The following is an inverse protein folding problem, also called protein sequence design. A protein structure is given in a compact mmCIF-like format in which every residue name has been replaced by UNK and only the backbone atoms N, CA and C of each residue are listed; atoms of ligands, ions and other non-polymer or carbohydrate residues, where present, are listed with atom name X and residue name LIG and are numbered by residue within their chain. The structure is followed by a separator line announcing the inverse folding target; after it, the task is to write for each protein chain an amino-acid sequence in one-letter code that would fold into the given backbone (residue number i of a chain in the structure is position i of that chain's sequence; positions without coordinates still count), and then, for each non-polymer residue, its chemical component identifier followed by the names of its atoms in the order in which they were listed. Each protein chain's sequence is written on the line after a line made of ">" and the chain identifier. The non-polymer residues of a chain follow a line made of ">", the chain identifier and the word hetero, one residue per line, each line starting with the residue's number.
data_IF_062965562453
#
_entry.id   IF_062965562453
#
_cell.length_a   1.000
_cell.length_b   1.000
_cell.length_c   1.000
_cell.angle_alpha   90.00
_cell.angle_beta   90.00
_cell.angle_gamma   90.00
#
_symmetry.space_group_name_H-M   'P 1'
#
loop_
_entity.id
_entity.type
_entity.pdbx_description
1 polymer ?
#
# COMPACT_ATOMS: atom_id res chain seq x y z
N UNK A 1 25.40 -40.47 21.19
CA UNK A 1 25.47 -39.82 20.12
C UNK A 1 23.59 -39.80 19.86
N UNK A 2 23.10 -38.69 18.73
CA UNK A 2 21.97 -38.70 18.71
C UNK A 2 21.48 -38.49 17.39
N UNK A 3 20.65 -39.48 16.20
CA UNK A 3 20.10 -39.43 15.42
C UNK A 3 18.86 -38.15 15.44
N UNK A 4 18.90 -37.31 14.82
CA UNK A 4 17.91 -36.36 14.51
C UNK A 4 17.42 -36.37 12.95
N UNK A 5 15.80 -36.67 12.49
CA UNK A 5 14.78 -36.67 11.69
C UNK A 5 14.04 -35.31 11.51
N UNK A 6 14.01 -34.60 10.54
CA UNK A 6 13.06 -32.90 10.79
C UNK A 6 12.96 -32.90 8.92
N UNK A 7 11.92 -32.28 8.94
CA UNK A 7 11.37 -31.99 7.80
C UNK A 7 10.14 -31.15 8.06
N UNK A 8 9.47 -30.32 7.16
CA UNK A 8 7.83 -29.65 7.15
C UNK A 8 7.28 -30.22 7.91
N UNK A 9 6.47 -29.45 9.02
CA UNK A 9 5.33 -30.08 10.09
C UNK A 9 4.64 -31.27 9.38
N UNK A 10 4.20 -32.46 9.98
CA UNK A 10 3.24 -32.92 9.19
C UNK A 10 3.74 -34.28 8.69
N UNK A 11 5.29 -34.28 8.31
CA UNK A 11 6.08 -35.36 7.90
C UNK A 11 6.18 -36.51 8.43
N UNK A 12 6.15 -37.63 8.13
CA UNK A 12 6.22 -39.13 8.13
C UNK A 12 7.31 -39.39 8.41
N UNK A 13 7.88 -39.86 10.30
CA UNK A 13 8.74 -40.49 10.43
C UNK A 13 9.90 -41.67 9.33
N UNK A 14 10.76 -40.88 9.29
CA UNK A 14 11.34 -41.88 8.00
C UNK A 14 11.21 -41.29 6.85
N UNK A 15 10.33 -39.99 6.65
CA UNK A 15 10.57 -39.02 4.74
C UNK A 15 11.37 -38.01 5.32
N UNK A 16 11.76 -38.00 6.34
CA UNK A 16 12.53 -36.30 6.96
C UNK A 16 13.94 -36.53 6.25
N UNK A 17 14.87 -35.67 6.26
CA UNK A 17 16.03 -34.94 6.70
C UNK A 17 16.49 -35.62 8.14
N UNK A 18 17.64 -36.54 7.81
CA UNK A 18 18.35 -37.15 8.69
C UNK A 18 19.77 -36.41 9.22
N UNK A 19 20.27 -36.37 10.24
CA UNK A 19 21.35 -35.94 10.88
C UNK A 19 21.84 -36.32 11.80
N UNK A 20 23.13 -36.13 12.44
CA UNK A 20 23.58 -36.77 13.73
C UNK A 20 24.38 -35.51 14.46
N UNK A 21 24.00 -35.92 15.72
CA UNK A 21 25.25 -35.19 16.72
C UNK A 21 25.98 -36.08 18.02
N UNK A 22 26.72 -35.39 17.78
CA UNK A 22 27.42 -36.12 19.47
C UNK A 22 27.51 -35.46 20.51
N UNK A 23 26.33 -34.16 20.86
CA UNK A 23 26.07 -33.55 21.72
C UNK A 23 24.53 -33.22 22.01
N UNK A 24 24.09 -33.30 23.28
CA UNK A 24 22.69 -33.33 22.90
C UNK A 24 21.93 -31.58 22.72
N UNK A 25 22.66 -30.89 21.50
CA UNK A 25 22.31 -29.94 20.75
C UNK A 25 22.66 -30.15 19.37
N UNK A 26 21.28 -29.36 18.64
CA UNK A 26 21.74 -29.43 17.10
C UNK A 26 20.94 -28.22 16.82
N UNK A 27 22.11 -27.21 15.63
CA UNK A 27 21.26 -26.10 14.94
C UNK A 27 20.38 -26.88 13.82
N UNK A 28 19.56 -26.53 13.63
CA UNK A 28 18.96 -26.62 12.16
C UNK A 28 19.33 -25.12 11.32
N UNK A 29 19.65 -24.92 10.29
CA UNK A 29 19.88 -24.34 9.47
C UNK A 29 19.06 -24.39 7.98
N UNK A 30 19.28 -22.95 7.32
CA UNK A 30 18.60 -23.38 5.83
C UNK A 30 16.75 -23.50 5.79
N UNK A 31 16.65 -22.93 7.00
CA UNK A 31 15.19 -22.94 7.47
C UNK A 31 14.20 -22.19 6.66
N UNK A 32 13.34 -21.93 5.92
CA UNK A 32 12.26 -21.38 5.52
C UNK A 32 11.58 -19.95 6.60
N UNK A 33 11.78 -18.77 6.24
CA UNK A 33 10.92 -18.34 7.64
C UNK A 33 9.52 -18.24 7.43
N UNK A 34 8.78 -18.03 8.76
CA UNK A 34 6.99 -18.39 9.02
C UNK A 34 6.68 -19.67 8.57
N UNK A 35 7.76 -20.26 8.77
CA UNK A 35 7.37 -22.01 8.54
C UNK A 35 7.14 -22.88 10.02
N UNK A 36 6.74 -23.89 9.91
CA UNK A 36 6.64 -25.18 11.12
C UNK A 36 7.20 -26.04 10.66
N UNK A 37 8.04 -26.77 11.89
CA UNK A 37 9.11 -27.69 11.36
C UNK A 37 8.70 -28.78 12.60
N UNK A 38 8.54 -29.86 12.37
CA UNK A 38 8.70 -30.83 13.23
C UNK A 38 9.76 -31.67 13.11
N UNK A 39 10.11 -32.42 14.49
CA UNK A 39 11.85 -32.56 14.61
C UNK A 39 11.24 -34.25 15.52
N UNK A 40 12.16 -35.04 14.51
CA UNK A 40 12.24 -36.35 16.09
C UNK A 40 13.69 -36.12 16.81
N UNK A 41 13.78 -37.14 17.89
CA UNK A 41 15.25 -37.59 18.21
C UNK A 41 15.11 -39.35 18.91
N UNK A 42 16.37 -39.49 18.57
CA UNK A 42 16.74 -41.14 18.92
C UNK A 42 18.12 -41.13 19.14
N UNK A 43 18.43 -41.64 20.67
CA UNK A 43 19.89 -42.00 21.08
C UNK A 43 20.29 -42.53 20.41
N UNK A 44 21.23 -43.05 20.47
CA UNK A 44 22.55 -43.95 20.19
C UNK A 44 23.08 -44.23 20.94
N UNK A 45 22.92 -45.84 21.55
CA UNK A 45 23.48 -46.10 22.74
C UNK A 45 24.94 -46.60 22.53
N UNK A 46 25.15 -47.53 21.65
CA UNK A 46 26.34 -48.16 21.13
C UNK A 46 25.71 -48.55 19.47
N UNK A 47 26.98 -49.15 18.72
CA UNK A 47 26.79 -49.89 17.57
C UNK A 47 25.55 -51.12 17.34
N UNK A 48 24.59 -50.45 16.82
CA UNK A 48 23.18 -51.49 16.45
C UNK A 48 22.38 -51.26 17.84
N UNK A 49 22.73 -50.45 19.04
CA UNK A 49 21.77 -50.16 19.94
C UNK A 49 21.55 -48.63 19.89
N UNK A 50 19.78 -48.82 20.19
CA UNK A 50 19.32 -47.29 19.72
C UNK A 50 18.23 -47.31 20.53
N UNK A 51 17.78 -46.02 21.23
CA UNK A 51 15.92 -45.98 21.79
C UNK A 51 15.43 -45.63 20.67
N UNK A 52 13.69 -45.80 20.88
CA UNK A 52 12.99 -45.38 20.34
C UNK A 52 13.40 -44.21 19.91
N UNK A 53 12.20 -43.79 18.57
CA UNK A 53 12.59 -42.01 18.12
C UNK A 53 11.15 -41.58 19.26
N UNK A 54 11.22 -40.01 19.57
CA UNK A 54 10.78 -39.09 20.36
C UNK A 54 10.37 -38.03 19.87
N UNK A 55 9.37 -37.73 19.44
CA UNK A 55 9.02 -36.61 18.96
C UNK A 55 7.55 -37.13 18.45
N UNK A 56 6.81 -36.33 17.67
CA UNK A 56 7.34 -34.56 16.77
C UNK A 56 7.26 -33.84 17.81
N UNK A 57 8.31 -32.98 17.79
CA UNK A 57 8.62 -31.44 18.23
C UNK A 57 8.18 -30.60 17.31
N UNK A 58 7.41 -29.75 17.64
CA UNK A 58 7.36 -28.40 16.65
C UNK A 58 8.05 -27.10 16.95
N UNK A 59 8.39 -26.74 15.74
CA UNK A 59 9.53 -25.55 15.60
C UNK A 59 8.79 -24.45 15.03
N UNK A 60 8.36 -23.33 15.38
CA UNK A 60 8.16 -22.11 14.25
C UNK A 60 9.54 -21.30 13.44
N UNK A 61 9.70 -20.78 12.46
CA UNK A 61 10.78 -20.42 12.35
C UNK A 61 10.08 -18.85 12.46
N UNK A 62 10.63 -17.50 13.07
CA UNK A 62 9.91 -16.57 12.83
C UNK A 62 10.03 -15.80 11.20
N UNK A 63 9.16 -14.80 11.58
CA UNK A 63 8.70 -14.32 10.27
C UNK A 63 10.17 -13.09 10.06
N UNK A 64 11.17 -13.47 8.89
CA UNK A 64 12.02 -12.46 8.60
C UNK A 64 11.87 -11.10 7.57
N UNK A 65 12.52 -10.27 8.32
CA UNK A 65 12.42 -8.66 7.65
C UNK A 65 13.22 -8.70 6.59
N UNK A 66 13.31 -8.07 5.40
CA UNK A 66 14.14 -8.02 4.50
C UNK A 66 15.78 -8.17 5.07
N UNK A 67 16.46 -8.96 3.89
CA UNK A 67 17.52 -9.06 3.94
C UNK A 67 18.89 -7.98 3.13
N UNK A 68 18.03 -7.45 2.28
CA UNK A 68 18.72 -6.45 1.23
C UNK A 68 19.27 -6.67 0.36
N UNK A 69 19.35 -6.42 -0.19
CA UNK A 69 19.87 -6.48 -1.93
C UNK A 69 21.36 -6.75 -2.11
N UNK A 70 22.10 -7.73 -2.82
CA UNK A 70 23.41 -8.05 -3.07
C UNK A 70 23.97 -8.05 -4.51
N UNK A 71 24.28 -6.85 -4.63
CA UNK A 71 24.83 -6.35 -6.14
C UNK A 71 26.41 -6.87 -6.64
N UNK A 72 26.63 -7.68 -6.90
CA UNK A 72 27.97 -8.15 -7.02
C UNK A 72 28.30 -8.21 -8.16
N UNK A 73 27.33 -8.59 -9.19
CA UNK A 73 27.89 -8.08 -10.82
C UNK A 73 28.08 -6.71 -11.43
N UNK A 74 27.76 -5.72 -10.50
CA UNK A 74 27.57 -4.17 -11.06
C UNK A 74 25.87 -4.30 -10.77
N UNK A 75 26.15 -3.11 -11.28
CA UNK A 75 24.40 -2.06 -10.61
C UNK A 75 24.00 -1.82 -9.51
N UNK A 76 23.28 -1.46 -9.33
CA UNK A 76 22.36 -1.13 -7.52
C UNK A 76 21.20 -1.61 -6.90
N UNK A 77 20.97 -1.90 -5.72
CA UNK A 77 19.81 -2.18 -5.13
C UNK A 77 19.02 -1.17 -5.83
N UNK A 78 17.22 -1.93 -6.19
CA UNK A 78 16.38 -0.57 -6.65
C UNK A 78 15.20 -1.25 -6.73
N UNK A 79 14.10 -0.56 -7.01
CA UNK A 79 13.02 -1.32 -7.08
C UNK A 79 12.59 -1.41 -8.25
N UNK A 80 12.01 -2.60 -8.73
CA UNK A 80 11.60 -3.00 -10.16
C UNK A 80 10.44 -2.84 -10.06
N UNK A 81 9.04 -2.86 -8.90
CA UNK A 81 8.14 -2.69 -8.44
C UNK A 81 7.90 -1.83 -7.25
N UNK A 82 7.19 -1.14 -7.00
CA UNK A 82 6.86 -0.60 -5.75
C UNK A 82 4.94 -0.06 -5.82
N UNK A 83 4.41 -0.28 -4.75
CA UNK A 83 2.68 -0.13 -4.64
C UNK A 83 2.60 0.40 -3.12
N UNK A 84 2.12 1.43 -2.66
CA UNK A 84 1.88 1.69 -1.40
C UNK A 84 0.57 1.36 -1.14
N UNK A 85 -0.50 0.58 -2.11
CA UNK A 85 -1.45 0.36 -1.91
C UNK A 85 -2.65 1.50 -1.43
N UNK A 86 -2.20 2.56 -2.39
CA UNK A 86 -3.83 3.72 -2.11
C UNK A 86 -4.82 3.93 -3.60
N UNK A 87 -4.64 2.70 -4.14
CA UNK A 87 -5.16 2.19 -5.31
C UNK A 87 -5.39 0.56 -5.43
N UNK A 88 -6.77 0.40 -6.03
CA UNK A 88 -6.65 -1.19 -6.56
C UNK A 88 -6.32 -1.12 -8.07
N UNK A 89 -5.60 -0.29 -8.55
CA UNK A 89 -5.48 0.30 -10.10
C UNK A 89 -4.59 -1.29 -10.75
N UNK A 90 -4.64 -1.74 -11.97
CA UNK A 90 -3.83 -2.87 -12.06
C UNK A 90 -4.00 -4.35 -11.23
N UNK A 91 -4.52 -4.28 -10.37
CA UNK A 91 -4.69 -5.19 -9.36
C UNK A 91 -5.72 -6.21 -9.95
N UNK A 92 -5.93 -7.42 -9.98
CA UNK A 92 -7.10 -8.11 -10.51
C UNK A 92 -7.83 -9.78 -9.53
N UNK A 93 -8.50 -9.43 -9.46
CA UNK A 93 -9.23 -10.41 -8.72
C UNK A 93 -10.05 -10.29 -8.01
N UNK A 94 -10.41 -10.85 -6.30
CA UNK A 94 -12.01 -10.60 -6.25
C UNK A 94 -11.72 -9.30 -4.81
N UNK A 95 -11.93 -8.03 -5.49
CA UNK A 95 -12.23 -6.88 -4.88
C UNK A 95 -13.72 -6.55 -4.37
N UNK A 96 -13.92 -6.05 -3.04
CA UNK A 96 -15.48 -5.54 -2.75
C UNK A 96 -14.65 -4.08 -2.57
N UNK A 97 -15.99 -3.30 -2.13
CA UNK A 97 -16.33 -1.57 -1.36
C UNK A 97 -16.37 -1.39 -0.55
N UNK A 98 -14.63 -0.98 -0.06
CA UNK A 98 -14.50 -0.93 1.27
C UNK A 98 -14.62 -1.43 2.44
N UNK A 99 -15.57 -2.55 2.27
CA UNK A 99 -16.34 -3.38 4.13
C UNK A 99 -16.73 -4.88 3.30
N UNK A 100 -16.68 -5.20 1.93
CA UNK A 100 -17.11 -6.32 1.54
C UNK A 100 -16.35 -7.77 2.10
N UNK A 101 -17.00 -8.44 3.18
CA UNK A 101 -16.83 -9.45 3.68
C UNK A 101 -16.47 -9.99 2.64
N UNK A 102 -15.72 -11.20 2.92
CA UNK A 102 -14.85 -12.42 2.24
C UNK A 102 -14.04 -11.87 0.48
N UNK A 103 -13.78 -10.67 0.59
CA UNK A 103 -13.36 -10.35 -0.43
C UNK A 103 -11.99 -9.15 0.29
N UNK A 104 -10.91 -8.80 -0.68
CA UNK A 104 -10.14 -8.33 -0.57
C UNK A 104 -10.45 -6.63 -0.76
N UNK A 105 -10.46 -5.50 0.12
CA UNK A 105 -10.84 -4.69 0.08
C UNK A 105 -10.02 -3.59 -0.04
N UNK A 106 -9.87 -2.33 -0.45
CA UNK A 106 -9.28 -1.07 -0.16
C UNK A 106 -9.97 -0.10 0.85
N UNK A 107 -8.79 -0.17 2.30
CA UNK A 107 -9.26 0.92 3.21
C UNK A 107 -8.51 1.68 4.14
N UNK A 108 -8.91 2.97 4.25
CA UNK A 108 -8.71 4.04 5.03
C UNK A 108 -9.07 3.65 6.81
N UNK A 109 -8.49 4.28 7.38
CA UNK A 109 -8.80 4.24 8.88
C UNK A 109 -8.78 2.57 9.31
N UNK A 110 -9.37 2.61 10.66
CA UNK A 110 -9.49 1.17 11.86
C UNK A 110 -10.29 0.17 10.92
N UNK A 111 -10.24 -1.04 10.42
CA UNK A 111 -10.85 -2.12 10.32
C UNK A 111 -12.43 -2.09 10.79
N UNK A 112 -13.57 -2.43 10.11
CA UNK A 112 -14.69 -2.29 10.62
C UNK A 112 -15.08 -3.20 11.96
N UNK A 113 -13.95 -4.19 12.32
CA UNK A 113 -14.70 -5.12 13.54
C UNK A 113 -13.77 -5.13 14.44
N UNK A 114 -14.26 -5.47 15.69
CA UNK A 114 -13.68 -5.14 17.01
C UNK A 114 -13.22 -6.21 17.40
N UNK A 115 -11.65 -5.88 18.23
CA UNK A 115 -10.83 -6.95 18.27
C UNK A 115 -10.25 -7.33 16.75
N UNK A 116 -10.33 -6.84 15.89
CA UNK A 116 -9.08 -7.58 15.09
C UNK A 116 -8.70 -6.59 13.68
N UNK A 117 -8.02 -6.65 12.98
CA UNK A 117 -6.98 -5.89 12.05
C UNK A 117 -6.25 -4.47 12.81
N UNK A 118 -5.74 -3.87 11.89
CA UNK A 118 -5.25 -2.53 12.42
C UNK A 118 -6.20 -1.57 12.45
N UNK A 119 -5.53 -0.30 13.57
CA UNK A 119 -6.53 1.03 13.20
C UNK A 119 -5.70 1.74 11.91
N UNK A 120 -4.52 1.84 10.92
CA UNK A 120 -4.88 2.23 9.97
C UNK A 120 -3.99 2.24 9.50
N UNK A 121 -3.57 2.87 7.87
CA UNK A 121 -2.18 2.08 7.21
C UNK A 121 -0.97 2.25 7.67
N UNK A 122 -0.31 1.21 7.15
CA UNK A 122 1.62 1.59 7.67
C UNK A 122 2.42 2.86 7.27
N UNK A 123 1.53 2.52 5.58
CA UNK A 123 2.03 3.84 4.94
C UNK A 123 0.64 4.51 4.02
N UNK A 124 0.97 5.79 3.71
CA UNK A 124 0.15 6.40 2.85
C UNK A 124 -1.32 6.91 3.89
N UNK A 125 -2.40 6.55 3.36
CA UNK A 125 -3.81 6.47 4.32
C UNK A 125 -4.40 5.43 3.52
N UNK A 126 -4.06 4.38 2.67
CA UNK A 126 -4.84 3.15 2.75
C UNK A 126 -3.95 1.82 2.32
N UNK A 127 -4.88 0.73 2.88
CA UNK A 127 -4.07 -0.38 2.41
C UNK A 127 -4.67 -1.24 1.88
N UNK A 128 -4.59 -2.79 1.78
CA UNK A 128 -5.85 -3.68 1.50
C UNK A 128 -5.78 -4.30 2.63
N UNK A 129 -6.67 -5.28 2.37
CA UNK A 129 -7.18 -6.11 4.07
C UNK A 129 -8.64 -7.32 3.58
N UNK A 130 -8.85 -8.24 4.06
CA UNK A 130 -9.88 -8.80 4.05
C UNK A 130 -10.89 -9.06 4.99
N UNK A 131 -12.14 -8.35 5.11
CA UNK A 131 -13.50 -8.40 5.96
C UNK A 131 -13.75 -9.96 5.95
N UNK A 132 -13.35 -10.16 7.44
CA UNK A 132 -13.98 -11.76 8.05
C UNK A 132 -15.60 -12.23 8.32
N UNK A 133 -16.15 -10.76 8.51
CA UNK A 133 -17.76 -11.24 9.02
C UNK A 133 -18.68 -11.89 8.17
N UNK A 134 -18.48 -12.65 8.76
CA UNK A 134 -19.68 -13.88 8.10
C UNK A 134 -18.97 -14.93 7.16
N UNK A 135 -17.97 -15.00 6.85
CA UNK A 135 -17.19 -15.47 5.86
C UNK A 135 -15.92 -16.51 6.33
N UNK A 136 -16.28 -17.31 7.01
CA UNK A 136 -15.29 -18.48 7.81
C UNK A 136 -14.86 -19.59 7.13
N UNK A 137 -13.48 -19.73 7.07
CA UNK A 137 -12.90 -21.25 6.40
C UNK A 137 -13.23 -20.76 4.84
N UNK A 138 -12.95 -19.55 4.10
CA UNK A 138 -13.10 -19.29 3.23
C UNK A 138 -11.96 -18.55 2.62
N UNK A 139 -11.73 -19.12 1.15
CA UNK A 139 -10.51 -18.64 0.77
C UNK A 139 -10.71 -17.42 -0.44
N UNK A 140 -10.28 -16.31 -0.69
CA UNK A 140 -10.29 -15.06 -1.50
C UNK A 140 -8.62 -14.35 -1.80
N UNK A 141 -8.53 -14.26 -2.87
CA UNK A 141 -7.19 -14.33 -3.48
C UNK A 141 -7.41 -13.01 -4.86
N UNK A 142 -6.51 -12.34 -5.14
CA UNK A 142 -5.94 -11.10 -5.72
C UNK A 142 -4.76 -11.36 -6.68
N UNK A 143 -4.44 -10.77 -7.41
CA UNK A 143 -3.36 -10.94 -8.46
C UNK A 143 -2.75 -9.85 -8.42
N UNK A 144 -1.55 -9.04 -8.56
CA UNK A 144 -0.82 -7.75 -8.99
C UNK A 144 -1.12 -7.43 -10.09
N UNK A 145 -0.40 -6.43 -10.72
CA UNK A 145 -0.08 -5.85 -11.65
C UNK A 145 1.51 -6.51 -12.27
N UNK A 146 1.69 -7.08 -13.51
CA UNK A 146 3.44 -7.42 -13.91
C UNK A 146 4.15 -6.81 -13.07
N UNK A 147 5.08 -7.67 -12.31
CA UNK A 147 6.44 -7.23 -11.85
C UNK A 147 7.72 -7.76 -12.81
N UNK A 148 8.11 -7.26 -13.70
CA UNK A 148 9.68 -7.47 -14.39
C UNK A 148 10.88 -7.54 -13.65
N UNK A 149 11.68 -8.47 -13.25
CA UNK A 149 12.45 -9.14 -13.18
C UNK A 149 13.72 -9.50 -14.50
N UNK A 150 12.94 -9.57 -15.87
CA UNK A 150 13.86 -9.81 -16.83
C UNK A 150 15.52 -8.65 -16.76
N UNK A 151 15.35 -8.00 -16.61
CA UNK A 151 16.39 -6.96 -15.98
C UNK A 151 17.17 -6.55 -14.97
N UNK A 152 16.74 -7.73 -13.90
CA UNK A 152 17.20 -7.97 -12.56
C UNK A 152 18.76 -8.91 -13.21
N UNK A 153 19.85 -9.06 -11.82
CA UNK A 153 20.86 -9.73 -11.71
C UNK A 153 21.25 -9.73 -10.40
N UNK A 154 22.11 -10.87 -10.14
CA UNK A 154 22.34 -11.02 -9.04
C UNK A 154 21.49 -11.42 -8.09
N UNK A 155 20.49 -10.85 -7.41
CA UNK A 155 19.67 -10.72 -6.43
C UNK A 155 18.42 -10.09 -6.77
N UNK A 156 16.78 -10.58 -6.19
CA UNK A 156 15.96 -9.90 -6.23
C UNK A 156 14.89 -10.50 -4.88
N UNK A 157 14.60 -9.73 -4.24
CA UNK A 157 13.80 -9.71 -2.74
C UNK A 157 12.57 -9.13 -3.12
N UNK A 158 11.39 -9.63 -2.52
CA UNK A 158 9.56 -9.00 -2.05
C UNK A 158 9.96 -8.69 -0.86
N UNK A 159 9.55 -7.46 -0.54
CA UNK A 159 9.34 -6.49 0.56
C UNK A 159 7.64 -6.61 1.02
N UNK A 160 7.43 -6.65 2.05
CA UNK A 160 5.80 -6.12 2.30
C UNK A 160 5.58 -5.84 4.09
N UNK A 161 4.18 -5.27 4.11
CA UNK A 161 4.15 -4.84 5.63
C UNK A 161 2.42 -5.76 5.88
N UNK A 162 2.65 -6.44 7.14
CA UNK A 162 1.27 -7.31 7.49
C UNK A 162 1.11 -7.02 8.65
N UNK A 163 -0.34 -6.85 9.21
CA UNK A 163 -0.82 -6.98 10.21
C UNK A 163 -1.82 -8.06 10.59
N UNK A 164 -2.05 -8.29 11.54
CA UNK A 164 -2.45 -9.65 11.67
C UNK A 164 -2.88 -9.76 13.38
N UNK A 165 -3.81 -9.02 13.70
CA UNK A 165 -4.43 -8.84 15.11
C UNK A 165 -5.95 -9.49 15.28
N UNK A 166 -6.24 -10.22 15.72
CA UNK A 166 -6.98 -10.77 15.98
C UNK A 166 -6.93 -12.56 16.57
N UNK A 167 -7.94 -13.13 17.24
CA UNK A 167 -7.66 -14.70 17.59
C UNK A 167 -8.23 -15.19 16.83
N UNK A 168 -8.98 -14.70 16.18
CA UNK A 168 -9.10 -16.08 14.85
C UNK A 168 -8.38 -15.51 13.21
N UNK A 169 -7.29 -14.94 13.31
CA UNK A 169 -6.65 -14.66 11.88
C UNK A 169 -6.30 -16.45 11.15
N UNK A 170 -6.92 -16.21 10.16
CA UNK A 170 -6.52 -17.39 8.65
C UNK A 170 -5.12 -17.40 8.57
N UNK A 171 -4.80 -17.83 7.30
CA UNK A 171 -3.58 -18.12 6.83
C UNK A 171 -3.66 -17.49 5.38
N UNK A 172 -2.42 -16.50 5.35
CA UNK A 172 -1.68 -15.72 4.20
C UNK A 172 -0.95 -16.27 3.31
N UNK A 173 -1.07 -16.42 2.07
CA UNK A 173 0.18 -17.24 1.62
C UNK A 173 0.37 -15.65 0.09
N UNK A 174 1.63 -15.89 -0.43
CA UNK A 174 1.69 -14.97 -1.35
C UNK A 174 2.68 -16.50 -2.03
N UNK A 175 1.66 -16.25 -3.47
CA UNK A 175 2.08 -17.44 -4.85
C UNK A 175 2.93 -15.90 -5.76
N UNK A 176 4.03 -17.13 -6.46
CA UNK A 176 4.46 -16.53 -7.63
C UNK A 176 3.68 -17.34 -9.07
N UNK A 177 3.47 -16.20 -9.43
CA UNK A 177 3.09 -17.01 -11.18
C UNK A 177 3.90 -16.20 -12.27
N UNK A 178 4.22 -16.99 -13.29
CA UNK A 178 4.62 -16.29 -14.67
C UNK A 178 3.53 -15.74 -15.41
N UNK A 179 1.80 -16.08 -15.14
CA UNK A 179 1.19 -15.35 -15.98
C UNK A 179 0.03 -14.93 -14.82
N UNK A 180 -0.87 -14.05 -15.68
CA UNK A 180 -1.77 -13.62 -14.17
C UNK A 180 -2.79 -14.74 -13.68
N UNK A 181 -3.14 -15.59 -14.60
CA UNK A 181 -4.07 -16.59 -14.05
C UNK A 181 -3.16 -17.73 -13.18
N UNK A 182 -2.12 -17.69 -13.55
CA UNK A 182 -1.51 -18.94 -12.49
C UNK A 182 -0.83 -20.40 -13.82
N UNK A 183 -0.63 -21.34 -13.33
CA UNK A 183 -0.32 -21.45 -11.64
C UNK A 183 0.94 -20.88 -11.30
N UNK A 184 0.08 -20.68 -9.98
CA UNK A 184 1.21 -19.86 -8.58
C UNK A 184 1.55 -20.96 -7.26
N UNK A 185 2.89 -20.63 -7.31
CA UNK A 185 3.83 -21.41 -6.75
C UNK A 185 3.64 -20.94 -5.05
N UNK A 186 3.55 -20.96 -3.87
CA UNK A 186 4.20 -20.22 -2.51
C UNK A 186 5.04 -20.17 -2.26
N UNK A 187 5.56 -19.32 -1.79
CA UNK A 187 6.26 -18.53 -1.78
C UNK A 187 6.81 -18.12 -0.34
N UNK A 188 5.73 -17.58 0.50
CA UNK A 188 5.40 -17.19 1.68
C UNK A 188 4.18 -17.50 2.13
N UNK A 189 3.87 -18.25 3.52
CA UNK A 189 2.99 -18.50 4.24
C UNK A 189 2.52 -18.07 5.52
N UNK A 190 2.16 -17.95 6.09
CA UNK A 190 1.83 -17.43 7.76
C UNK A 190 0.11 -17.66 8.31
N UNK A 191 0.41 -17.94 8.77
CA UNK A 191 -0.92 -18.31 9.61
C UNK A 191 -1.00 -17.85 11.20
N UNK A 192 -2.23 -17.31 12.24
CA UNK A 192 -2.32 -17.19 13.12
C UNK A 192 -2.17 -15.70 13.50
N UNK A 193 -2.39 -15.45 14.51
CA UNK A 193 -2.21 -13.54 14.85
C UNK A 193 -0.88 -13.45 15.56
N UNK A 194 -0.24 -12.34 15.03
CA UNK A 194 1.13 -11.65 14.89
C UNK A 194 0.92 -10.46 15.94
N UNK A 195 0.09 -9.62 15.58
CA UNK A 195 0.17 -8.34 16.87
C UNK A 195 -1.19 -9.06 18.06
N UNK A 196 -0.46 -8.16 19.02
CA UNK A 196 -1.48 -8.30 20.14
C UNK A 196 -2.37 -6.85 20.46
N UNK A 197 -2.38 -6.20 19.45
CA UNK A 197 -3.49 -4.78 19.58
C UNK A 197 -3.15 -4.28 18.46
N UNK A 198 -4.72 -3.71 17.91
CA UNK A 198 -4.67 -3.02 16.91
C UNK A 198 -3.92 -1.62 16.69
N UNK A 199 -3.43 -1.22 17.11
CA UNK A 199 -2.36 -0.38 17.43
C UNK A 199 -0.99 -0.79 17.32
N UNK A 200 -0.66 -2.03 17.16
CA UNK A 200 0.97 -2.48 17.12
C UNK A 200 1.48 -2.27 15.77
N UNK A 201 2.84 -1.84 15.50
CA UNK A 201 3.43 -1.41 14.17
C UNK A 201 2.93 -2.85 13.18
N UNK A 202 3.15 -2.42 12.36
CA UNK A 202 2.65 -3.77 10.94
C UNK A 202 4.30 -4.75 11.40
N UNK A 203 4.26 -5.76 10.69
CA UNK A 203 5.21 -6.79 10.69
C UNK A 203 6.39 -6.45 9.41
N UNK A 204 7.05 -6.04 9.29
CA UNK A 204 7.88 -6.09 7.64
C UNK A 204 8.30 -7.53 7.61
N UNK A 205 8.22 -8.17 6.47
CA UNK A 205 8.58 -9.42 6.06
C UNK A 205 9.08 -9.02 4.71
N UNK A 206 10.78 -10.02 4.50
CA UNK A 206 11.18 -10.09 3.12
C UNK A 206 11.08 -11.45 2.61
N UNK A 207 11.18 -12.03 1.42
CA UNK A 207 11.26 -12.96 0.76
C UNK A 207 12.46 -13.16 -0.49
N UNK A 208 12.85 -13.89 -0.76
CA UNK A 208 14.00 -14.01 -1.76
C UNK A 208 13.23 -14.56 -3.07
N UNK A 209 13.62 -13.44 -3.67
CA UNK A 209 12.80 -13.90 -5.41
C UNK A 209 14.04 -14.35 -6.22
N UNK A 210 15.62 -14.41 -6.23
CA UNK A 210 16.59 -14.34 -6.83
C UNK A 210 16.13 -15.41 -7.93
N UNK A 211 15.35 -17.11 -7.60
CA UNK A 211 14.98 -17.50 -8.29
C UNK A 211 14.13 -17.26 -9.76
N UNK A 212 13.79 -16.11 -9.84
CA UNK A 212 13.00 -15.69 -10.42
C UNK A 212 13.23 -14.41 -12.10
N UNK A 213 14.66 -14.58 -11.61
CA UNK A 213 15.60 -13.30 -12.74
C UNK A 213 15.52 -13.94 -13.73
N UNK A 214 15.27 -12.72 -14.39
CA UNK A 214 15.52 -13.17 -15.74
C UNK A 214 13.89 -13.52 -16.62
N UNK A 215 12.99 -12.71 -15.73
CA UNK A 215 11.44 -13.20 -15.70
C UNK A 215 10.46 -12.32 -15.70
N UNK A 216 9.11 -12.27 -16.49
CA UNK A 216 8.28 -11.31 -15.55
C UNK A 216 7.12 -12.33 -15.02
N UNK A 217 6.44 -11.81 -13.58
CA UNK A 217 5.74 -12.48 -12.40
C UNK A 217 4.77 -11.89 -12.22
N UNK A 218 4.28 -12.65 -11.73
CA UNK A 218 3.12 -11.95 -11.17
C UNK A 218 2.80 -12.82 -9.35
N UNK A 219 2.62 -11.86 -8.65
CA UNK A 219 2.01 -12.08 -7.30
C UNK A 219 0.67 -12.12 -6.91
N UNK A 220 0.39 -13.59 -6.79
CA UNK A 220 -0.98 -13.46 -5.95
C UNK A 220 -0.80 -13.64 -4.15
N UNK A 221 -1.83 -12.79 -3.87
CA UNK A 221 -2.06 -12.75 -2.29
C UNK A 221 -3.57 -13.29 -1.81
N UNK A 222 -3.30 -14.46 -1.56
CA UNK A 222 -4.46 -15.44 -1.04
C UNK A 222 -4.43 -15.25 0.35
N UNK A 223 -5.61 -15.40 0.76
CA UNK A 223 -6.19 -15.51 2.09
C UNK A 223 -7.41 -16.42 2.29
N UNK A 224 -7.38 -17.15 3.25
CA UNK A 224 -7.86 -18.12 3.78
C UNK A 224 -8.45 -17.56 5.57
N UNK A 225 -9.70 -17.39 5.75
CA UNK A 225 -10.46 -16.39 6.70
C UNK A 225 -10.41 -17.70 7.58
N UNK A 226 -10.28 -16.59 8.96
CA UNK A 226 -10.66 -18.10 10.12
C UNK A 226 -11.47 -18.30 10.79
N UNK A 227 -12.19 -18.74 11.58
CA UNK A 227 -13.34 -19.81 11.82
C UNK A 227 -14.16 -18.50 12.73
N UNK A 228 -14.15 -16.88 13.53
CA UNK A 228 -15.00 -16.12 13.40
C UNK A 228 -14.74 -14.83 12.59
N UNK A 229 -14.63 -13.95 12.88
CA UNK A 229 -15.03 -12.35 12.72
C UNK A 229 -13.62 -11.29 13.14
N UNK A 230 -12.99 -12.49 13.78
CA UNK A 230 -11.87 -11.71 14.55
C UNK A 230 -10.82 -11.89 13.50
N UNK A 231 -10.75 -12.48 12.21
CA UNK A 231 -9.49 -12.42 11.09
C UNK A 231 -9.29 -11.64 10.54
N UNK A 232 -9.64 -10.49 10.71
CA UNK A 232 -9.19 -9.32 9.71
C UNK A 232 -7.86 -9.05 9.47
N UNK A 233 -7.11 -9.61 8.35
CA UNK A 233 -5.53 -9.69 7.80
C UNK A 233 -5.73 -8.24 7.30
N UNK A 234 -4.67 -7.74 7.04
CA UNK A 234 -4.25 -6.77 6.42
C UNK A 234 -2.94 -6.81 5.70
N UNK A 235 -2.31 -5.96 4.80
CA UNK A 235 -1.15 -5.74 4.16
C UNK A 235 -1.11 -4.48 3.43
N UNK A 236 -0.13 -4.02 3.59
CA UNK A 236 0.76 -2.63 3.16
C UNK A 236 1.72 -2.75 2.55
N UNK A 237 2.20 -1.98 1.77
CA UNK A 237 3.51 -1.33 0.93
C UNK A 237 3.96 -2.70 0.79
N UNK A 238 3.93 -2.93 -1.35
CA UNK A 238 4.70 -4.09 -1.57
C UNK A 238 5.62 -3.69 -2.87
N UNK A 239 6.92 -4.29 -2.36
CA UNK A 239 8.26 -3.34 -3.26
C UNK A 239 8.81 -4.97 -3.43
N UNK A 240 9.16 -4.53 -5.15
CA UNK A 240 10.16 -5.81 -5.01
C UNK A 240 11.66 -5.34 -5.31
N UNK A 241 12.98 -5.45 -4.98
CA UNK A 241 14.08 -5.30 -5.25
C UNK A 241 14.75 -5.82 -6.29
N UNK A 242 15.69 -5.50 -6.69
CA UNK A 242 16.65 -6.16 -7.68
C UNK A 242 17.81 -5.07 -8.10
N UNK A 243 18.63 -6.15 -8.36
CA UNK A 243 20.20 -5.44 -8.64
C UNK A 243 19.97 -4.89 -10.35
N UNK A 244 19.79 -3.46 -10.71
CA UNK A 244 19.36 -2.64 -11.66
C UNK A 244 20.57 -1.91 -12.20
N UNK A 245 20.76 -1.39 -13.50
CA UNK A 245 21.40 -0.59 -14.27
C UNK A 245 20.86 1.13 -13.67
N UNK A 246 19.19 1.15 -13.66
CA UNK A 246 18.88 2.51 -13.40
C UNK A 246 17.96 2.06 -12.55
N UNK A 247 17.79 2.06 -10.93
CA UNK A 247 16.83 2.05 -9.89
C UNK A 247 16.17 3.22 -10.14
N UNK A 248 14.91 3.23 -9.81
CA UNK A 248 14.02 4.22 -9.29
C UNK A 248 13.54 4.59 -8.04
N UNK A 249 13.50 6.05 -8.06
CA UNK A 249 13.45 6.41 -6.69
C UNK A 249 12.40 5.57 -5.88
N UNK A 250 12.27 5.98 -4.68
CA UNK A 250 11.13 4.71 -4.07
C UNK A 250 9.91 5.61 -4.07
N UNK A 251 8.43 5.18 -4.34
CA UNK A 251 7.35 5.59 -4.37
C UNK A 251 7.07 6.63 -2.93
N UNK A 252 7.52 5.88 -1.92
CA UNK A 252 7.44 6.46 -0.63
C UNK A 252 8.49 7.97 0.03
N UNK A 253 9.46 7.93 -0.82
CA UNK A 253 10.68 9.29 -0.91
C UNK A 253 10.00 10.30 -1.84
N UNK A 254 8.82 10.04 -2.48
CA UNK A 254 8.36 11.31 -2.88
C UNK A 254 7.35 12.20 -1.56
N UNK A 255 7.62 13.45 -1.86
CA UNK A 255 7.07 14.50 -0.88
C UNK A 255 6.60 15.89 -1.88
N UNK A 256 5.72 16.79 -1.30
CA UNK A 256 5.51 18.01 -1.91
C UNK A 256 5.01 18.41 -0.47
N UNK A 257 6.45 19.65 -0.89
CA UNK A 257 5.93 20.69 0.59
C UNK A 257 6.11 22.48 0.07
N UNK A 258 6.46 22.92 0.95
CA UNK A 258 5.84 24.30 0.48
C UNK A 258 4.80 24.86 -0.45
N UNK A 259 3.57 24.47 -0.08
CA UNK A 259 2.61 23.87 -1.36
C UNK A 259 2.05 25.56 -1.07
N UNK A 260 1.51 26.38 -2.21
CA UNK A 260 1.00 27.64 -2.28
C UNK A 260 -0.31 27.54 -3.32
N UNK A 261 -0.96 28.52 -3.84
CA UNK A 261 -1.96 28.26 -4.58
C UNK A 261 -1.62 27.83 -5.43
N UNK A 262 -0.78 28.04 -6.25
CA UNK A 262 -0.15 27.94 -7.54
C UNK A 262 1.33 27.68 -7.63
N UNK A 263 1.49 27.27 -7.03
CA UNK A 263 3.00 26.28 -6.55
C UNK A 263 3.56 24.93 -5.87
N UNK A 264 3.83 24.18 -5.42
CA UNK A 264 4.76 23.37 -4.74
C UNK A 264 6.21 22.64 -5.00
N UNK A 265 6.69 22.49 -3.98
CA UNK A 265 8.42 21.75 -4.06
C UNK A 265 7.89 20.57 -4.07
N UNK A 266 8.35 19.71 -4.91
CA UNK A 266 8.29 18.63 -5.51
C UNK A 266 9.37 17.88 -4.93
N UNK A 267 10.01 16.80 -4.04
CA UNK A 267 11.35 16.21 -3.63
C UNK A 267 11.35 14.47 -3.56
N UNK A 268 12.47 14.27 -3.53
CA UNK A 268 12.19 12.84 -3.79
C UNK A 268 13.77 12.38 -3.17
N UNK A 269 13.69 11.16 -2.87
CA UNK A 269 15.45 10.47 -2.62
C UNK A 269 16.13 9.83 -4.18
N UNK A 270 17.06 9.34 -4.16
CA UNK A 270 17.59 8.97 -5.33
C UNK A 270 17.92 6.88 -5.25
N UNK A 271 17.59 6.54 -6.21
CA UNK A 271 17.23 5.11 -5.90
C UNK A 271 18.80 4.65 -5.82
N UNK A 272 19.72 5.32 -6.73
CA UNK A 272 20.98 4.56 -6.60
C UNK A 272 21.68 5.70 -7.01
N UNK A 273 22.98 5.56 -8.09
CA UNK A 273 23.63 6.86 -8.22
C UNK A 273 23.17 7.72 -9.59
N UNK A 274 22.18 7.43 -9.74
CA UNK A 274 22.26 8.12 -10.60
C UNK A 274 21.81 9.94 -10.26
N UNK A 275 21.80 11.04 -11.10
CA UNK A 275 22.42 12.10 -10.89
C UNK A 275 21.47 13.17 -12.62
N UNK A 276 20.56 12.41 -12.90
CA UNK A 276 19.01 13.05 -13.58
C UNK A 276 17.79 12.57 -13.38
N UNK A 277 16.98 13.12 -13.67
CA UNK A 277 15.26 12.43 -13.47
C UNK A 277 14.62 13.23 -14.42
N UNK A 278 13.35 12.79 -14.82
CA UNK A 278 12.81 12.99 -15.76
C UNK A 278 10.89 12.83 -14.57
N UNK A 279 10.73 14.50 -14.28
CA UNK A 279 9.12 14.67 -13.10
C UNK A 279 8.34 14.67 -14.27
N UNK A 280 7.16 13.99 -14.20
CA UNK A 280 6.21 14.04 -15.14
C UNK A 280 5.13 14.50 -13.84
N UNK A 281 4.17 15.59 -14.13
CA UNK A 281 2.98 15.99 -13.21
C UNK A 281 1.77 16.76 -13.94
N UNK A 282 0.76 16.26 -13.45
CA UNK A 282 -0.47 17.04 -13.89
C UNK A 282 -2.15 16.68 -13.17
N UNK A 283 -3.16 17.21 -13.37
CA UNK A 283 -4.26 16.88 -12.56
C UNK A 283 -4.39 15.51 -12.40
N UNK A 284 -5.02 15.46 -10.99
CA UNK A 284 -4.79 14.02 -10.44
C UNK A 284 -5.63 12.81 -10.86
N UNK A 285 -4.95 11.88 -11.34
CA UNK A 285 -5.37 10.95 -12.04
C UNK A 285 -5.08 10.98 -13.64
N UNK A 286 -3.86 11.25 -13.81
CA UNK A 286 -3.83 11.67 -15.17
C UNK A 286 -2.92 10.37 -15.53
N UNK A 287 -2.67 9.70 -16.63
CA UNK A 287 -1.66 8.61 -17.38
C UNK A 287 -0.96 9.13 -17.19
N UNK A 288 0.10 8.49 -16.79
CA UNK A 288 1.71 8.16 -17.70
C UNK A 288 1.48 8.94 -18.46
N UNK A 289 2.90 9.13 -19.24
CA UNK A 289 2.68 10.46 -20.83
C UNK A 289 2.04 11.16 -21.06
N UNK A 290 0.87 11.89 -20.76
CA UNK A 290 -0.09 12.50 -20.39
C UNK A 290 0.15 13.92 -19.69
N UNK A 291 1.21 14.17 -18.74
CA UNK A 291 1.65 14.95 -17.97
C UNK A 291 2.45 15.79 -18.45
N UNK A 292 2.54 16.91 -17.91
CA UNK A 292 4.02 17.96 -18.08
C UNK A 292 5.34 16.92 -17.24
N UNK A 293 6.29 17.03 -18.55
CA UNK A 293 7.61 16.11 -18.58
C UNK A 293 8.80 17.39 -18.34
N UNK A 294 9.57 17.41 -17.40
CA UNK A 294 10.62 18.09 -16.58
C UNK A 294 11.85 17.51 -16.39
N UNK A 295 12.66 17.49 -17.38
CA UNK A 295 13.94 17.19 -17.07
C UNK A 295 15.04 17.83 -16.09
N UNK A 296 15.40 17.21 -14.73
CA UNK A 296 16.30 17.73 -13.98
C UNK A 296 17.35 17.35 -13.45
N UNK A 297 18.14 17.82 -12.78
CA UNK A 297 19.47 16.87 -12.45
C UNK A 297 19.58 17.38 -10.41
N UNK A 298 18.27 17.69 -9.85
CA UNK A 298 18.33 17.68 -8.41
C UNK A 298 17.05 17.23 -7.98
N UNK A 299 17.37 16.34 -6.79
CA UNK A 299 16.08 15.27 -6.16
C UNK A 299 15.13 16.44 -5.71
N UNK A 300 15.02 17.35 -6.49
CA UNK A 300 13.83 18.40 -6.30
C UNK A 300 13.25 19.47 -7.17
N UNK A 301 12.09 19.20 -7.06
CA UNK A 301 11.59 20.35 -8.51
C UNK A 301 10.73 21.54 -7.85
N UNK A 302 10.65 22.75 -8.45
CA UNK A 302 9.34 23.58 -8.00
C UNK A 302 8.60 23.94 -9.19
N UNK A 303 7.37 23.00 -9.00
CA UNK A 303 6.59 23.10 -9.99
C UNK A 303 5.97 24.49 -9.79
N UNK A 304 5.44 25.52 -10.76
CA UNK A 304 4.77 26.87 -10.69
C UNK A 304 3.55 26.64 -11.90
N UNK A 305 2.88 28.02 -11.71
CA UNK A 305 1.54 27.89 -12.94
C UNK A 305 0.36 26.73 -12.77
N UNK A 306 0.07 26.36 -10.98
CA UNK A 306 -0.87 25.49 -10.70
C UNK A 306 -2.14 26.20 -10.56
N UNK A 307 -3.63 25.56 -10.51
CA UNK A 307 -4.39 26.35 -10.59
C UNK A 307 -5.10 25.83 -8.92
N UNK A 308 -5.56 27.02 -8.09
CA UNK A 308 -5.79 26.69 -6.60
C UNK A 308 -7.03 25.86 -6.67
N UNK A 309 -6.85 25.40 -5.43
CA UNK A 309 -7.86 24.46 -4.87
C UNK A 309 -8.11 23.36 -6.05
N UNK A 310 -7.00 22.45 -6.31
CA UNK A 310 -6.75 21.87 -7.58
C UNK A 310 -5.88 20.59 -6.74
N UNK A 311 -6.56 19.16 -7.25
CA UNK A 311 -5.51 18.16 -6.97
C UNK A 311 -4.85 17.54 -8.03
N UNK A 312 -3.39 17.52 -7.75
CA UNK A 312 -2.35 17.10 -8.55
C UNK A 312 -1.53 15.79 -8.24
N UNK A 313 -1.18 15.39 -9.28
CA UNK A 313 -0.17 14.15 -9.23
C UNK A 313 1.02 14.51 -9.88
N UNK A 314 2.07 13.58 -8.92
CA UNK A 314 3.41 13.39 -9.97
C UNK A 314 3.76 12.23 -10.22
N UNK A 315 4.73 12.11 -10.77
CA UNK A 315 5.52 11.02 -11.17
C UNK A 315 7.13 11.25 -11.48
N UNK A 316 8.02 10.59 -10.76
CA UNK A 316 9.50 10.66 -11.16
C UNK A 316 10.28 9.69 -11.65
N UNK A 317 11.26 9.44 -12.89
CA UNK A 317 11.64 8.46 -13.53
C UNK A 317 12.99 8.61 -13.19
N UNK A 318 13.99 8.11 -12.82
CA UNK A 318 15.78 8.60 -12.89
C UNK A 318 16.08 7.82 -14.93
N UNK A 319 17.07 8.59 -14.67
CA UNK A 319 17.83 8.89 -16.30
C UNK A 319 19.59 8.34 -16.08
N UNK A 320 19.56 7.24 -16.66
CA UNK A 320 20.84 6.95 -15.89
C UNK A 320 21.84 6.95 -16.94
N UNK A 321 21.17 6.82 -18.23
CA UNK A 321 21.68 7.22 -19.53
C UNK A 321 20.82 7.96 -20.74
N UNK A 322 21.12 8.57 -21.84
CA UNK A 322 20.73 8.87 -23.19
C UNK A 322 19.25 7.75 -23.46
N UNK A 323 19.38 6.68 -23.66
CA UNK A 323 19.03 5.53 -23.34
C UNK A 323 18.44 4.68 -22.85
N UNK A 324 18.72 4.99 -21.17
CA UNK A 324 18.22 4.10 -19.93
C UNK A 324 17.56 4.50 -19.20
N UNK A 325 16.78 4.35 -18.71
CA UNK A 325 15.72 5.18 -17.47
C UNK A 325 15.17 4.22 -16.41
N UNK A 326 14.73 4.48 -15.88
CA UNK A 326 14.02 3.73 -14.34
C UNK A 326 12.70 3.42 -14.96
N UNK A 327 12.02 2.43 -13.92
CA UNK A 327 10.63 2.88 -14.20
C UNK A 327 10.24 4.00 -13.64
N UNK A 328 8.91 4.23 -13.61
CA UNK A 328 7.72 5.82 -13.00
C UNK A 328 7.68 5.39 -11.55
N UNK A 329 8.49 6.01 -10.44
CA UNK A 329 7.79 6.05 -9.07
C UNK A 329 6.58 6.60 -9.08
N UNK A 330 5.68 6.76 -8.41
CA UNK A 330 4.17 7.42 -7.77
C UNK A 330 3.24 6.58 -8.20
N UNK A 331 1.97 7.26 -8.15
CA UNK A 331 2.21 8.56 -8.10
C UNK A 331 1.80 9.17 -6.32
N UNK A 332 2.35 10.52 -6.47
CA UNK A 332 2.17 11.04 -5.43
C UNK A 332 1.47 11.98 -5.41
N UNK A 333 0.22 12.99 -4.51
CA UNK A 333 -0.83 13.11 -4.85
C UNK A 333 -0.87 14.40 -3.91
N UNK A 334 -0.69 15.72 -4.49
CA UNK A 334 -0.92 16.69 -3.26
C UNK A 334 -2.35 17.88 -4.04
N UNK A 335 -2.58 18.41 -2.70
CA UNK A 335 -3.59 19.53 -2.74
C UNK A 335 -3.47 21.20 -3.14
N UNK A 336 -3.70 21.77 -3.80
CA UNK A 336 -3.24 23.38 -3.54
C UNK A 336 -4.02 23.71 -2.83
N UNK A 337 -3.85 25.09 -1.57
CA UNK A 337 -4.53 26.04 -1.62
C UNK A 337 -5.58 26.69 -1.88
N UNK A 338 -6.90 27.31 -1.62
CA UNK A 338 -7.06 28.12 -2.19
C UNK A 338 -6.44 29.61 -2.45
N UNK A 339 -6.45 30.55 -3.40
CA UNK A 339 -5.81 31.82 -3.64
C UNK A 339 -6.35 32.51 -2.40
N UNK A 340 -5.33 33.84 -2.11
CA UNK A 340 -6.37 34.66 -1.36
C UNK A 340 -6.43 35.87 -2.65
N UNK A 341 -7.36 36.72 -2.52
CA UNK A 341 -7.99 37.55 -3.02
C UNK A 341 -7.20 38.92 -2.25
N UNK A 342 -7.29 39.39 -3.49
CA UNK A 342 -6.55 41.23 -2.86
C UNK A 342 -8.52 41.93 -3.02
N UNK A 343 -8.76 43.41 -2.25
CA UNK A 343 -9.59 44.35 -2.34
C UNK A 343 -9.02 44.78 -3.10
N UNK A 344 -10.08 45.51 -4.15
CA UNK A 344 -11.45 45.14 -4.03
C UNK A 344 -11.85 43.80 -4.32
N UNK A 345 -12.71 43.20 -3.95
CA UNK A 345 -13.09 41.66 -4.31
C UNK A 345 -14.66 41.86 -4.29
N UNK A 346 -14.94 41.11 -5.85
CA UNK A 346 -16.39 41.01 -5.82
C UNK A 346 -16.88 39.47 -6.26
N UNK A 347 -17.37 39.01 -6.18
CA UNK A 347 -18.27 37.46 -6.51
C UNK A 347 -19.54 37.34 -7.25
N UNK A 348 -19.61 37.18 -8.34
CA UNK A 348 -21.22 37.33 -8.62
C UNK A 348 -21.20 35.34 -8.64
N UNK A 349 -22.47 35.29 -9.00
CA UNK A 349 -23.19 34.16 -8.13
C UNK A 349 -23.97 33.47 -9.82
N UNK A 350 -23.63 33.50 -10.99
CA UNK A 350 -23.82 33.64 -12.18
C UNK A 350 -23.59 31.73 -12.55
N UNK A 351 -23.36 31.15 -11.90
CA UNK A 351 -22.66 29.70 -12.26
C UNK A 351 -24.40 29.00 -11.74
N UNK A 352 -24.78 29.93 -10.47
CA UNK A 352 -25.87 29.18 -9.98
C UNK A 352 -25.84 28.05 -8.92
N UNK A 353 -23.64 27.94 -8.50
CA UNK A 353 -23.36 26.96 -7.54
C UNK A 353 -22.76 27.85 -6.39
N UNK A 354 -22.51 27.00 -5.37
CA UNK A 354 -21.41 27.63 -4.21
C UNK A 354 -20.02 27.91 -5.30
N UNK A 355 -19.44 29.16 -4.85
CA UNK A 355 -18.14 29.60 -5.46
C UNK A 355 -16.99 28.54 -5.15
N UNK A 356 -15.93 28.49 -6.34
CA UNK A 356 -14.75 27.23 -5.53
C UNK A 356 -14.07 28.10 -4.42
N UNK A 357 -13.54 27.48 -3.33
CA UNK A 357 -12.83 27.86 -2.35
C UNK A 357 -14.03 28.43 -1.26
N UNK A 358 -15.59 28.48 -1.40
CA UNK A 358 -16.38 29.28 -0.45
C UNK A 358 -17.03 27.93 0.09
N UNK A 359 -17.46 27.94 1.40
CA UNK A 359 -17.65 26.62 2.12
C UNK A 359 -18.71 27.07 3.22
N UNK A 360 -20.04 26.07 3.23
CA UNK A 360 -20.90 26.16 3.77
C UNK A 360 -21.16 25.48 4.71
N UNK A 361 -21.57 25.56 6.49
CA UNK A 361 -22.20 24.84 6.92
C UNK A 361 -23.84 25.25 7.66
N UNK A 362 -24.26 24.31 7.90
CA UNK A 362 -25.64 24.32 8.49
C UNK A 362 -25.78 23.56 9.67
N UNK A 363 -26.11 23.98 10.97
CA UNK A 363 -26.49 23.43 11.67
C UNK A 363 -28.00 22.53 12.08
N UNK A 364 -29.25 23.31 11.25
CA UNK A 364 -30.33 22.54 11.05
C UNK A 364 -31.23 23.23 9.91
N UNK A 365 -32.16 22.95 8.95
CA UNK A 365 -32.58 23.23 8.32
C UNK A 365 -31.80 23.99 6.59
N UNK A 366 -32.36 23.87 5.78
CA UNK A 366 -31.83 24.41 4.26
C UNK A 366 -30.30 25.16 4.45
N UNK A 367 -29.57 24.96 3.26
CA UNK A 367 -28.09 25.52 3.40
C UNK A 367 -28.27 27.32 2.25
N UNK A 368 -27.61 27.92 1.89
CA UNK A 368 -27.35 28.58 1.55
C UNK A 368 -27.73 28.16 -0.13
N UNK A 369 -28.65 28.67 -1.07
CA UNK A 369 -28.92 28.59 -2.29
C UNK A 369 -28.33 29.93 -3.19
N UNK A 370 -27.70 28.99 -4.84
CA UNK A 370 -27.21 29.93 -5.59
C UNK A 370 -28.03 29.41 -6.60
N UNK A 371 -29.27 28.80 -6.92
CA UNK A 371 -29.97 28.29 -7.66
C UNK A 371 -31.54 28.11 -7.40
N UNK A 372 -32.53 28.35 -8.43
CA UNK A 372 -33.65 28.49 -7.80
C UNK A 372 -34.49 29.56 -7.69
N UNK A 373 -36.06 30.28 -7.31
CA UNK A 373 -36.82 30.60 -7.19
C UNK A 373 -36.99 30.81 -5.81
N UNK A 374 -36.66 31.69 -4.87
CA UNK A 374 -37.34 32.39 -3.80
C UNK A 374 -39.05 32.37 -3.52
N UNK A 375 -39.65 31.92 -2.49
CA UNK A 375 -41.06 31.62 -2.72
C UNK A 375 -41.34 33.08 -1.35
N UNK A 376 -42.63 33.37 -1.42
CA UNK A 376 -43.11 34.23 -0.97
C UNK A 376 -42.82 35.74 -1.23
N UNK A 377 -42.99 35.93 -2.70
CA UNK A 377 -43.12 37.12 -3.05
C UNK A 377 -41.13 37.89 -2.58
N UNK A 378 -39.92 36.71 -2.22
CA UNK A 378 -38.92 37.63 -2.16
C UNK A 378 -38.32 37.77 -3.65
N UNK A 379 -38.66 37.09 -4.50
CA UNK A 379 -38.25 37.42 -5.78
C UNK A 379 -38.78 38.69 -6.41
N UNK A 380 -38.11 39.46 -7.07
CA UNK A 380 -38.15 40.79 -7.49
C UNK A 380 -38.43 42.16 -6.87
N UNK A 381 -37.89 42.56 -5.50
CA UNK A 381 -38.23 43.64 -4.87
C UNK A 381 -37.08 44.14 -5.04
N UNK A 382 -37.06 44.80 -6.11
CA UNK A 382 -35.83 45.54 -6.44
C UNK A 382 -34.90 44.92 -6.99
N UNK A 383 -34.46 43.93 -6.81
CA UNK A 383 -33.40 43.11 -7.65
C UNK A 383 -32.96 43.08 -9.19
N UNK A 384 -31.94 43.40 -9.06
CA UNK A 384 -31.09 42.82 -11.28
C UNK A 384 -31.70 41.48 -11.62
N UNK A 385 -32.14 41.15 -12.99
CA UNK A 385 -32.47 39.84 -13.02
C UNK A 385 -31.06 39.13 -13.03
N UNK A 386 -30.55 38.01 -12.33
CA UNK A 386 -29.41 37.06 -12.74
C UNK A 386 -29.92 36.30 -11.11
N UNK A 387 -28.58 35.30 -10.95
CA UNK A 387 -28.41 34.12 -9.88
C UNK A 387 -27.81 35.12 -8.89
N UNK A 388 -28.25 34.80 -7.70
CA UNK A 388 -27.65 35.65 -6.35
C UNK A 388 -27.58 34.34 -5.34
N UNK A 389 -26.89 34.38 -4.39
CA UNK A 389 -26.93 33.64 -3.10
C UNK A 389 -28.17 34.00 -2.50
N UNK A 390 -28.99 33.03 -1.68
CA UNK A 390 -30.41 32.99 -0.96
C UNK A 390 -30.32 32.26 0.01
N UNK A 391 -31.14 32.36 1.07
CA UNK A 391 -31.54 31.37 2.11
C UNK A 391 -32.55 31.47 2.49
N UNK A 392 -33.66 30.37 2.15
CA UNK A 392 -35.12 29.97 2.57
C UNK A 392 -35.62 29.75 4.50
N UNK A 393 -36.22 30.95 4.72
CA UNK A 393 -36.27 30.60 6.51
C UNK A 393 -37.76 29.82 6.61
N UNK A 394 -38.32 29.70 5.85
CA UNK A 394 -39.87 28.91 5.54
C UNK A 394 -39.75 27.66 6.54
N UNK A 395 -38.33 27.31 6.84
CA UNK A 395 -37.77 25.87 8.00
C UNK A 395 -37.37 26.50 8.81
N UNK A 396 -37.27 26.11 9.92
CA UNK A 396 -36.61 26.20 11.27
C UNK A 396 -34.54 26.42 10.94
N UNK A 397 -34.47 27.29 9.86
CA UNK A 397 -32.60 27.45 9.65
C UNK A 397 -32.02 27.97 10.45
N UNK A 398 -31.25 27.49 11.82
CA UNK A 398 -30.67 27.78 12.28
C UNK A 398 -29.04 27.55 12.28
N UNK A 399 -28.36 28.64 12.11
CA UNK A 399 -26.79 28.30 12.25
C UNK A 399 -26.36 28.03 10.98
N UNK A 400 -26.56 28.64 9.78
CA UNK A 400 -26.20 28.83 8.45
C UNK A 400 -25.13 29.79 8.58
N UNK A 401 -23.92 29.41 7.80
CA UNK A 401 -23.20 29.99 7.71
C UNK A 401 -22.07 29.43 6.49
N UNK A 402 -21.66 30.44 5.50
CA UNK A 402 -21.12 31.28 4.60
C UNK A 402 -19.63 31.47 4.73
N UNK A 403 -18.79 30.40 4.74
CA UNK A 403 -17.05 31.08 4.68
C UNK A 403 -16.60 31.50 3.06
N UNK A 404 -15.85 32.45 3.13
CA UNK A 404 -15.97 33.26 1.89
C UNK A 404 -14.05 33.02 2.02
N UNK A 405 -13.35 33.32 0.37
CA UNK A 405 -12.21 33.23 0.63
C UNK A 405 -11.98 34.40 1.36
N UNK A 406 -10.38 33.99 1.49
CA UNK A 406 -9.13 34.35 2.58
C UNK A 406 -9.38 35.67 1.45
N UNK A 407 -9.64 37.12 2.23
CA UNK A 407 -9.31 38.73 1.58
C UNK A 407 -8.17 39.00 2.27
N UNK A 408 -7.14 39.53 1.07
CA UNK A 408 -6.15 40.36 1.68
C UNK A 408 -6.99 42.12 1.67
N UNK A 409 -6.50 42.42 2.84
CA UNK A 409 -7.32 44.10 2.72
C UNK A 409 -5.89 44.96 3.41
N UNK A 410 -4.61 44.38 3.25
CA UNK A 410 -3.28 45.68 3.27
C UNK A 410 -3.24 46.35 2.41
#
# INVERSE_FOLDING_TARGET
>A
FWNIQWGSSGFNLGSGTNDTTGTPNYTLSSLNSSSAYDFYVQAICSSGDSSLWTGPYTINTLISGPSGINCTSGGNPGFVYSDDLESQAGWTGTFGSGTTAGSWNLKSGPTSSFNTGPNGAHSGNSYFYVETSGFYNTTTSIVSPMVDLSAGADDAELSFWIHAFGAAIGTFNIGVGTTPNGPFSTIFSTSGQIQTANNDPYQNVGVNLSSYLGQTIYLQLEYTTGSTFTGDFAIDLIEVSSCISCPAPSSQSLTANNITFNSADLAWTAGGTETAWNVQYGPSGFPIGNGNIINVTTTQYTVTGLSPASTYDYYVQAKCSATDSSSWAGPYSFVTPCATVTAPYSQFFSSGALPLCWSQSVISGDGWRFSGTPGYAAANNGRPAGTYAWIDFSATDVGTVMEVLPVDVS
#
